data_IF_773661913286
#
_entry.id   IF_773661913286
#
_cell.length_a   1.000
_cell.length_b   1.000
_cell.length_c   1.000
_cell.angle_alpha   90.00
_cell.angle_beta   90.00
_cell.angle_gamma   90.00
#
_symmetry.space_group_name_H-M   'P 1'
#
loop_
_entity.id
_entity.type
_entity.pdbx_description
1 polymer ?
#
# COMPACT_ATOMS: atom_id res chain seq x y z
N UNK A 1 21.37 -48.01 1.47
CA UNK A 1 20.44 -47.35 1.34
C UNK A 1 20.09 -47.01 -0.42
N UNK A 2 18.85 -47.98 -0.91
CA UNK A 2 18.78 -47.52 -2.26
C UNK A 2 18.28 -46.24 -2.66
N UNK A 3 19.15 -45.68 -3.53
CA UNK A 3 18.77 -44.24 -3.97
C UNK A 3 17.23 -43.93 -4.48
N UNK A 4 16.42 -43.47 -4.13
CA UNK A 4 15.22 -43.10 -4.46
C UNK A 4 15.04 -42.28 -5.53
N UNK A 5 13.91 -42.86 -6.28
CA UNK A 5 14.14 -42.65 -7.50
C UNK A 5 13.05 -41.28 -7.57
N UNK A 6 13.73 -40.33 -7.53
CA UNK A 6 13.29 -39.19 -7.61
C UNK A 6 12.66 -38.67 -9.02
N UNK A 7 11.42 -38.06 -8.88
CA UNK A 7 10.58 -37.67 -10.51
C UNK A 7 11.56 -36.28 -11.18
N UNK A 8 11.93 -36.08 -12.27
CA UNK A 8 12.52 -35.23 -12.54
C UNK A 8 11.99 -33.52 -12.66
N UNK A 9 10.49 -33.50 -13.04
CA UNK A 9 9.53 -32.86 -13.40
C UNK A 9 9.05 -32.04 -12.13
N UNK A 10 8.36 -32.95 -11.12
CA UNK A 10 7.81 -32.64 -9.55
C UNK A 10 9.24 -32.86 -8.62
N UNK A 11 9.88 -33.45 -8.50
CA UNK A 11 10.58 -33.87 -7.02
C UNK A 11 9.95 -35.02 -6.16
N UNK A 12 8.81 -35.54 -6.90
CA UNK A 12 8.51 -36.50 -5.61
C UNK A 12 8.87 -37.72 -6.00
N UNK A 13 9.18 -38.65 -5.20
CA UNK A 13 9.58 -40.29 -5.20
C UNK A 13 8.47 -41.09 -6.01
N UNK A 14 9.24 -41.26 -7.26
CA UNK A 14 8.02 -42.35 -7.83
C UNK A 14 8.30 -43.73 -8.05
N UNK A 15 9.13 -44.01 -6.54
CA UNK A 15 9.41 -45.29 -6.70
C UNK A 15 8.38 -46.96 -6.28
N UNK A 16 7.23 -46.07 -5.79
CA UNK A 16 6.03 -46.74 -5.56
C UNK A 16 5.11 -46.20 -6.93
N UNK A 17 4.95 -45.75 -8.01
CA UNK A 17 4.25 -45.03 -8.82
C UNK A 17 4.75 -45.23 -10.32
N UNK A 18 3.64 -45.57 -10.74
CA UNK A 18 3.96 -45.91 -12.46
C UNK A 18 5.03 -44.29 -13.12
N UNK A 19 5.78 -44.98 -13.55
CA UNK A 19 7.25 -43.87 -14.20
C UNK A 19 8.09 -44.06 -15.05
N UNK A 20 8.20 -44.18 -15.89
CA UNK A 20 9.12 -43.57 -17.23
C UNK A 20 10.89 -42.95 -16.83
N UNK A 21 11.62 -44.07 -17.50
CA UNK A 21 12.99 -43.53 -17.83
C UNK A 21 13.42 -42.94 -18.86
N UNK A 22 13.84 -42.02 -19.15
CA UNK A 22 15.10 -41.29 -20.08
C UNK A 22 15.89 -41.73 -20.80
N UNK A 23 16.16 -41.68 -22.04
CA UNK A 23 17.27 -42.16 -22.58
C UNK A 23 18.76 -41.74 -21.44
N UNK A 24 18.46 -40.77 -20.93
CA UNK A 24 19.54 -40.32 -20.01
C UNK A 24 19.36 -41.18 -18.59
N UNK A 25 18.61 -42.00 -18.09
CA UNK A 25 18.62 -42.89 -17.35
C UNK A 25 17.71 -42.13 -15.91
N UNK A 26 17.08 -41.21 -15.84
CA UNK A 26 16.29 -40.46 -14.87
C UNK A 26 15.31 -40.92 -14.93
N UNK A 27 14.32 -40.46 -13.93
CA UNK A 27 13.04 -41.26 -13.94
C UNK A 27 12.14 -40.14 -13.87
N UNK A 28 10.44 -40.16 -14.66
CA UNK A 28 9.90 -39.31 -14.15
C UNK A 28 8.37 -40.06 -14.14
N UNK A 29 7.59 -39.15 -13.37
CA UNK A 29 6.22 -39.93 -12.86
C UNK A 29 5.81 -39.79 -14.31
N UNK A 30 4.50 -40.89 -14.84
CA UNK A 30 4.26 -41.38 -16.05
C UNK A 30 2.92 -40.06 -16.66
N UNK A 31 2.80 -39.85 -15.34
CA UNK A 31 1.47 -38.36 -15.65
C UNK A 31 2.47 -37.14 -16.05
N UNK A 32 3.50 -36.85 -15.33
CA UNK A 32 4.26 -35.92 -15.35
C UNK A 32 5.00 -35.95 -17.37
N UNK A 33 5.18 -37.04 -17.53
CA UNK A 33 5.97 -37.31 -19.08
C UNK A 33 5.30 -37.10 -19.88
N UNK A 34 3.79 -37.68 -20.00
CA UNK A 34 2.27 -37.14 -20.67
C UNK A 34 2.22 -35.81 -21.06
N UNK A 35 2.34 -35.12 -19.95
CA UNK A 35 1.77 -33.67 -19.94
C UNK A 35 3.14 -33.02 -20.76
N UNK A 36 4.31 -33.52 -20.74
CA UNK A 36 5.17 -32.62 -21.38
C UNK A 36 6.06 -33.52 -22.61
N UNK A 37 5.07 -34.49 -22.64
CA UNK A 37 5.59 -35.33 -24.23
C UNK A 37 4.38 -34.49 -25.17
N UNK A 38 3.01 -33.98 -24.63
CA UNK A 38 1.85 -33.24 -25.44
C UNK A 38 2.47 -32.12 -25.95
N UNK A 39 3.62 -31.38 -25.65
CA UNK A 39 4.19 -30.28 -26.61
C UNK A 39 5.41 -30.08 -27.68
N UNK A 40 5.64 -31.57 -27.82
CA UNK A 40 6.45 -31.36 -28.81
C UNK A 40 6.50 -32.00 -29.91
N UNK A 41 5.00 -32.34 -30.92
CA UNK A 41 5.05 -32.98 -32.00
C UNK A 41 4.17 -31.81 -32.99
N UNK A 42 4.58 -30.97 -33.17
CA UNK A 42 4.65 -30.55 -34.95
C UNK A 42 3.54 -30.07 -35.00
N UNK A 43 3.65 -28.45 -35.26
CA UNK A 43 2.81 -27.65 -36.36
C UNK A 43 3.86 -27.00 -36.66
N UNK A 44 3.49 -27.61 -38.06
CA UNK A 44 4.69 -26.86 -39.43
C UNK A 44 4.24 -25.42 -39.83
N UNK A 45 5.27 -24.42 -39.40
CA UNK A 45 5.06 -23.05 -39.85
C UNK A 45 3.99 -22.48 -40.74
N UNK A 46 2.83 -22.11 -40.53
CA UNK A 46 2.56 -20.59 -41.80
C UNK A 46 3.36 -19.48 -41.86
N UNK A 47 3.74 -19.01 -42.83
CA UNK A 47 4.38 -17.86 -43.24
C UNK A 47 3.70 -16.49 -43.04
N UNK A 48 4.53 -15.34 -42.62
CA UNK A 48 4.20 -14.16 -42.43
C UNK A 48 3.19 -13.79 -42.64
N UNK A 49 2.30 -13.07 -42.18
CA UNK A 49 1.31 -12.04 -42.38
C UNK A 49 1.33 -11.21 -40.91
N UNK A 50 1.57 -9.74 -40.97
CA UNK A 50 1.43 -8.91 -40.53
C UNK A 50 0.03 -8.68 -39.94
N UNK A 51 0.19 -8.77 -38.36
CA UNK A 51 -0.73 -7.52 -37.77
C UNK A 51 -0.37 -6.80 -36.41
N UNK A 52 -0.33 -5.48 -36.29
CA UNK A 52 -0.15 -5.40 -34.98
C UNK A 52 -1.20 -5.29 -34.13
N UNK A 53 -1.73 -5.22 -33.40
CA UNK A 53 -2.43 -5.15 -31.53
C UNK A 53 -2.44 -5.63 -30.50
N UNK A 54 -2.51 -4.93 -29.17
CA UNK A 54 -2.96 -5.72 -28.32
C UNK A 54 -2.35 -6.65 -27.23
N UNK A 55 -1.39 -6.27 -26.39
CA UNK A 55 -1.25 -7.28 -25.15
C UNK A 55 -2.00 -7.01 -24.53
N UNK A 56 -2.63 -7.79 -23.78
CA UNK A 56 -3.93 -7.74 -23.14
C UNK A 56 -3.15 -8.37 -21.77
N UNK A 57 -3.06 -7.09 -20.78
CA UNK A 57 -2.51 -7.06 -19.36
C UNK A 57 -3.23 -8.49 -18.43
N UNK A 58 -2.32 -9.09 -17.88
CA UNK A 58 -2.13 -10.36 -16.98
C UNK A 58 -2.86 -9.57 -15.69
N UNK A 59 -3.94 -9.70 -15.45
CA UNK A 59 -4.63 -9.05 -14.42
C UNK A 59 -4.62 -10.37 -13.44
N UNK A 60 -3.72 -10.04 -12.23
CA UNK A 60 -3.27 -11.12 -11.17
C UNK A 60 -3.84 -10.85 -9.97
N UNK A 61 -5.28 -10.22 -10.49
CA UNK A 61 -6.17 -10.48 -8.85
C UNK A 61 -7.33 -11.42 -8.79
N UNK A 62 -7.69 -12.26 -9.68
CA UNK A 62 -8.66 -13.65 -9.80
C UNK A 62 -8.80 -14.34 -8.96
N UNK A 63 -8.02 -14.18 -7.16
CA UNK A 63 -7.94 -15.19 -6.04
C UNK A 63 -8.56 -15.39 -5.13
N UNK A 64 -9.79 -14.32 -4.71
CA UNK A 64 -10.18 -13.79 -3.47
C UNK A 64 -11.59 -13.41 -3.61
N UNK A 65 -12.44 -14.84 -4.52
CA UNK A 65 -13.96 -14.80 -4.24
C UNK A 65 -14.72 -15.75 -4.58
N UNK A 66 -14.50 -16.87 -3.89
CA UNK A 66 -14.81 -17.98 -4.00
C UNK A 66 -16.32 -18.20 -2.98
N UNK A 67 -16.98 -17.50 -2.46
CA UNK A 67 -18.88 -17.32 -2.31
C UNK A 67 -19.59 -16.81 -2.87
N UNK A 68 -19.54 -16.42 -4.15
CA UNK A 68 -20.61 -15.35 -4.65
C UNK A 68 -21.04 -16.31 -6.04
N UNK A 69 -22.07 -17.26 -6.26
CA UNK A 69 -22.29 -17.74 -7.41
C UNK A 69 -23.61 -16.94 -8.09
N UNK A 70 -23.20 -16.05 -8.85
CA UNK A 70 -23.91 -15.52 -9.41
C UNK A 70 -24.47 -16.72 -10.93
N UNK A 71 -25.94 -16.55 -11.55
CA UNK A 71 -26.15 -17.64 -12.25
C UNK A 71 -25.81 -17.20 -13.96
N UNK A 72 -25.27 -17.66 -14.48
CA UNK A 72 -24.63 -17.63 -15.96
C UNK A 72 -26.02 -17.65 -16.83
N UNK A 73 -26.43 -16.02 -17.06
CA UNK A 73 -27.47 -16.02 -18.21
C UNK A 73 -26.96 -14.22 -18.63
N UNK A 74 -27.16 -14.74 -19.86
CA UNK A 74 -26.57 -13.52 -21.15
C UNK A 74 -25.65 -12.34 -20.83
N UNK A 75 -24.75 -12.95 -21.14
CA UNK A 75 -23.37 -11.98 -21.51
C UNK A 75 -24.35 -11.34 -23.47
N UNK A 76 -24.91 -10.81 -23.13
CA UNK A 76 -25.19 -10.03 -24.34
C UNK A 76 -23.90 -9.03 -25.28
N UNK A 77 -23.85 -9.28 -26.36
CA UNK A 77 -22.26 -8.22 -27.38
C UNK A 77 -21.69 -7.20 -27.26
N UNK A 78 -21.30 -6.80 -27.18
CA UNK A 78 -20.17 -5.42 -26.96
C UNK A 78 -20.93 -4.42 -28.07
N UNK A 79 -21.71 -3.81 -26.73
CA UNK A 79 -22.87 -2.94 -27.37
C UNK A 79 -21.86 -1.13 -27.86
N UNK A 80 -22.38 -1.01 -28.80
CA UNK A 80 -21.54 0.13 -29.57
C UNK A 80 -21.54 1.45 -28.63
N UNK A 81 -20.17 2.06 -27.93
CA UNK A 81 -20.36 3.16 -26.87
C UNK A 81 -20.71 4.23 -28.00
N UNK A 82 -21.66 4.95 -27.34
CA UNK A 82 -22.53 6.27 -27.77
C UNK A 82 -22.16 7.10 -27.18
N UNK A 83 -21.58 8.31 -27.43
CA UNK A 83 -21.36 9.71 -26.43
C UNK A 83 -22.43 10.09 -26.08
N UNK A 84 -22.40 11.12 -25.33
CA UNK A 84 -23.33 11.26 -24.02
C UNK A 84 -24.12 12.31 -25.16
N UNK A 85 -25.47 12.55 -25.43
CA UNK A 85 -26.10 13.38 -25.62
C UNK A 85 -26.18 14.90 -25.71
N UNK A 86 -25.80 15.62 -24.37
CA UNK A 86 -25.88 16.75 -24.34
C UNK A 86 -24.41 17.33 -24.24
N UNK A 87 -23.28 16.64 -23.98
CA UNK A 87 -21.61 16.93 -23.68
C UNK A 87 -20.93 16.24 -24.76
N UNK A 88 -21.30 15.14 -25.88
CA UNK A 88 -20.46 14.28 -25.83
C UNK A 88 -19.17 13.52 -26.10
N UNK A 89 -19.52 13.29 -24.45
CA UNK A 89 -18.25 12.48 -23.96
C UNK A 89 -18.61 11.19 -23.19
N UNK A 90 -17.83 10.29 -24.16
CA UNK A 90 -18.26 8.60 -24.39
C UNK A 90 -18.65 8.01 -22.67
N UNK A 91 -19.99 7.77 -23.02
CA UNK A 91 -20.57 6.93 -21.52
C UNK A 91 -20.36 5.64 -21.95
N UNK A 92 -20.11 4.56 -20.78
CA UNK A 92 -20.15 3.22 -20.48
C UNK A 92 -20.96 2.65 -21.11
N UNK A 93 -20.82 1.67 -21.75
CA UNK A 93 -22.50 0.77 -21.88
C UNK A 93 -22.94 0.34 -20.90
N UNK A 94 -24.34 0.91 -20.96
CA UNK A 94 -25.21 0.85 -20.03
C UNK A 94 -25.30 2.02 -18.42
N UNK A 95 -24.25 2.54 -19.11
CA UNK A 95 -24.13 4.41 -17.78
C UNK A 95 -25.75 5.04 -17.87
N UNK A 96 -26.66 4.67 -16.84
CA UNK A 96 -27.30 5.61 -16.48
C UNK A 96 -27.49 7.45 -16.22
N UNK A 97 -26.13 7.69 -16.16
CA UNK A 97 -25.93 9.07 -16.27
C UNK A 97 -24.31 9.51 -16.59
N UNK A 98 -24.31 10.35 -16.79
CA UNK A 98 -23.22 11.37 -17.63
C UNK A 98 -22.73 11.58 -16.08
N UNK A 99 -21.64 11.33 -15.98
CA UNK A 99 -20.49 11.85 -14.87
C UNK A 99 -20.29 13.52 -15.30
N UNK A 100 -20.09 13.14 -16.66
CA UNK A 100 -19.23 14.95 -16.89
C UNK A 100 -20.27 16.09 -16.59
N UNK A 101 -22.14 15.75 -16.86
CA UNK A 101 -22.79 17.04 -17.37
C UNK A 101 -24.37 16.76 -17.07
N UNK A 102 -24.57 15.85 -15.87
CA UNK A 102 -25.32 15.09 -15.33
C UNK A 102 -26.87 14.26 -16.13
N UNK A 103 -26.41 14.49 -17.46
CA UNK A 103 -27.48 14.13 -18.63
C UNK A 103 -27.68 12.40 -17.66
N UNK A 104 -28.83 12.40 -17.52
CA UNK A 104 -29.55 10.67 -17.90
C UNK A 104 -30.07 10.27 -19.06
N UNK A 105 -29.23 8.98 -19.16
CA UNK A 105 -29.88 8.57 -20.53
C UNK A 105 -31.03 7.63 -20.43
N UNK A 106 -31.44 7.65 -18.92
CA UNK A 106 -32.81 6.88 -19.20
C UNK A 106 -34.04 7.85 -19.57
N UNK A 107 -33.93 8.67 -18.43
CA UNK A 107 -34.61 10.02 -18.96
C UNK A 107 -34.81 10.92 -19.83
N UNK A 108 -33.30 11.40 -20.55
CA UNK A 108 -33.26 11.99 -21.76
C UNK A 108 -32.88 13.42 -21.01
N UNK A 109 -32.57 13.72 -19.51
CA UNK A 109 -32.86 15.09 -18.97
C UNK A 109 -31.49 14.97 -18.36
N UNK A 110 -31.05 16.05 -18.00
CA UNK A 110 -29.96 16.73 -16.86
C UNK A 110 -30.73 16.91 -15.65
N UNK A 111 -30.30 15.86 -15.06
CA UNK A 111 -30.36 15.87 -13.22
C UNK A 111 -30.10 16.95 -12.67
N UNK A 112 -30.66 17.78 -12.43
CA UNK A 112 -30.41 19.11 -11.54
C UNK A 112 -30.76 18.61 -10.32
N UNK A 113 -29.24 19.03 -9.85
CA UNK A 113 -29.27 18.12 -8.17
C UNK A 113 -29.02 19.73 -7.15
N UNK A 114 -30.47 19.49 -7.08
CA UNK A 114 -30.46 20.54 -5.95
C UNK A 114 -29.21 20.20 -4.81
N UNK A 115 -28.51 21.10 -4.63
CA UNK A 115 -27.40 21.05 -3.94
C UNK A 115 -28.18 21.28 -2.37
N UNK A 116 -28.46 20.14 -1.77
CA UNK A 116 -29.59 20.43 -0.35
C UNK A 116 -28.00 20.93 0.68
N UNK A 117 -28.41 22.06 0.54
CA UNK A 117 -27.86 22.79 1.65
C UNK A 117 -27.92 22.57 3.11
N UNK A 118 -27.97 20.98 3.07
CA UNK A 118 -28.19 20.56 4.52
C UNK A 118 -26.49 20.73 5.31
N UNK A 119 -26.16 22.22 5.42
CA UNK A 119 -24.94 22.12 6.40
C UNK A 119 -25.16 22.15 7.83
N UNK A 120 -26.20 21.41 8.30
CA UNK A 120 -26.66 21.00 9.45
C UNK A 120 -26.84 19.77 10.12
N UNK A 121 -25.95 18.97 9.86
CA UNK A 121 -25.87 17.22 10.16
C UNK A 121 -24.34 16.55 10.45
N UNK A 122 -22.88 17.58 10.07
CA UNK A 122 -22.02 17.10 10.57
C UNK A 122 -21.40 17.82 12.20
N UNK A 123 -22.95 18.10 12.80
CA UNK A 123 -22.28 18.41 14.43
C UNK A 123 -23.07 17.37 15.41
N UNK A 124 -22.98 16.08 14.93
CA UNK A 124 -23.53 14.94 15.28
C UNK A 124 -22.27 13.92 16.17
N UNK A 125 -21.22 14.53 16.09
CA UNK A 125 -20.18 14.27 16.84
C UNK A 125 -20.23 14.63 18.11
N UNK A 126 -20.78 15.56 18.20
CA UNK A 126 -20.16 16.81 19.39
C UNK A 126 -21.61 17.08 20.40
N UNK A 127 -21.68 16.06 21.28
CA UNK A 127 -23.24 16.01 21.40
C UNK A 127 -22.89 15.69 22.94
N UNK A 128 -21.86 15.30 24.16
CA UNK A 128 -21.84 15.25 25.03
C UNK A 128 -21.72 16.56 25.99
N UNK A 129 -22.64 17.58 26.23
CA UNK A 129 -22.08 18.15 27.16
C UNK A 129 -22.45 19.94 27.01
N UNK A 130 -23.74 20.15 26.67
CA UNK A 130 -24.50 21.56 26.68
C UNK A 130 -25.63 21.99 27.43
N UNK A 131 -25.14 22.43 28.43
CA UNK A 131 -26.00 23.08 29.02
C UNK A 131 -25.60 23.91 30.15
N UNK A 132 -25.61 25.38 29.16
CA UNK A 132 -25.03 26.68 29.88
C UNK A 132 -25.73 27.93 28.35
N UNK A 133 -26.36 27.67 28.21
CA UNK A 133 -27.24 29.10 27.55
C UNK A 133 -27.45 30.41 28.26
N UNK A 134 -26.54 31.04 28.88
CA UNK A 134 -26.58 32.25 29.33
C UNK A 134 -24.99 32.76 29.87
N UNK A 135 -25.00 33.67 28.83
CA UNK A 135 -23.42 34.61 29.58
C UNK A 135 -22.87 35.02 28.13
N UNK A 136 -23.50 36.33 27.10
CA UNK A 136 -23.37 36.49 25.57
C UNK A 136 -22.24 37.49 25.67
N UNK A 137 -20.89 37.71 26.74
CA UNK A 137 -19.58 37.96 26.58
C UNK A 137 -17.68 37.35 26.54
N UNK A 138 -18.07 35.97 26.96
CA UNK A 138 -16.87 35.32 27.27
C UNK A 138 -16.66 34.58 25.59
N UNK A 139 -17.56 34.50 24.61
CA UNK A 139 -17.42 33.76 23.69
C UNK A 139 -16.00 33.60 22.55
N UNK A 140 -15.23 34.69 22.41
CA UNK A 140 -14.28 35.32 21.78
C UNK A 140 -12.83 34.81 21.74
N UNK A 141 -12.83 34.82 23.53
CA UNK A 141 -11.72 34.46 24.43
C UNK A 141 -11.27 32.58 23.42
N UNK A 142 -11.69 31.88 23.46
CA UNK A 142 -11.13 30.10 22.94
C UNK A 142 -11.04 30.32 21.78
N UNK A 143 -11.67 31.50 20.64
CA UNK A 143 -11.21 31.16 19.81
C UNK A 143 -9.45 31.41 19.52
N UNK A 144 -9.44 32.68 19.91
CA UNK A 144 -7.58 33.15 19.88
C UNK A 144 -6.78 32.19 20.59
N UNK A 145 -6.90 31.03 21.82
CA UNK A 145 -6.46 29.95 21.57
C UNK A 145 -6.16 28.89 20.88
N UNK A 146 -7.34 28.44 20.42
CA UNK A 146 -7.02 27.43 19.01
C UNK A 146 -6.67 27.86 17.72
N UNK A 147 -6.17 29.33 17.72
CA UNK A 147 -5.66 29.43 16.30
C UNK A 147 -4.29 29.74 16.84
N UNK A 148 -4.05 29.97 18.10
CA UNK A 148 -2.63 30.80 18.48
C UNK A 148 -1.52 29.09 18.54
N UNK A 149 -2.32 27.97 19.60
CA UNK A 149 -2.32 26.71 19.72
C UNK A 149 -1.78 26.16 18.12
N UNK A 150 -3.16 26.16 17.44
CA UNK A 150 -2.95 25.70 15.82
C UNK A 150 -1.77 26.21 15.13
N UNK A 151 -1.36 27.09 15.15
CA UNK A 151 -0.15 27.89 14.41
C UNK A 151 1.32 27.26 15.33
N UNK A 152 1.54 27.32 16.56
CA UNK A 152 2.56 26.74 17.23
C UNK A 152 2.38 25.23 16.82
N UNK A 153 1.23 24.27 16.96
CA UNK A 153 1.40 23.14 16.47
C UNK A 153 2.06 22.63 14.77
N UNK A 154 1.50 23.53 14.09
CA UNK A 154 1.81 23.40 12.63
C UNK A 154 3.62 23.82 13.19
N UNK A 155 3.67 25.04 12.94
CA UNK A 155 5.19 25.04 13.04
C UNK A 155 6.45 24.24 13.65
N UNK A 156 5.64 23.31 15.06
CA UNK A 156 6.10 22.57 15.98
C UNK A 156 6.38 21.22 14.95
N UNK A 157 5.27 20.78 14.23
CA UNK A 157 5.53 19.47 13.24
C UNK A 157 5.61 19.80 11.76
N UNK A 158 5.79 21.05 11.77
CA UNK A 158 6.92 21.37 10.41
C UNK A 158 8.67 21.07 10.50
N UNK A 159 8.70 21.73 11.74
CA UNK A 159 9.87 21.48 12.38
C UNK A 159 10.28 19.59 12.45
N UNK A 160 9.66 18.80 13.02
CA UNK A 160 9.82 17.49 13.51
C UNK A 160 10.06 17.02 12.22
N UNK A 161 9.06 16.77 11.21
CA UNK A 161 9.03 16.19 9.64
C UNK A 161 9.98 16.79 9.01
N UNK A 162 10.72 18.14 9.30
CA UNK A 162 12.28 18.13 8.52
C UNK A 162 13.12 17.23 9.12
N UNK A 163 13.23 17.24 10.21
CA UNK A 163 14.50 16.94 10.87
C UNK A 163 14.57 15.40 11.00
N UNK A 164 13.16 14.82 11.04
CA UNK A 164 13.13 13.47 10.27
C UNK A 164 13.56 12.99 9.23
N UNK A 165 12.64 14.05 8.33
CA UNK A 165 13.23 13.64 6.59
C UNK A 165 15.06 13.61 6.55
N UNK A 166 15.48 14.39 6.94
CA UNK A 166 16.62 15.03 6.75
C UNK A 166 17.58 14.08 7.63
N UNK A 167 17.43 13.60 8.85
CA UNK A 167 18.10 12.62 9.20
C UNK A 167 18.68 11.14 9.41
N UNK A 168 16.58 11.00 9.31
CA UNK A 168 16.58 10.03 9.32
C UNK A 168 16.44 8.69 10.55
N UNK A 169 16.41 10.33 11.88
CA UNK A 169 16.38 9.80 13.05
C UNK A 169 14.86 9.90 13.86
N UNK A 170 14.39 9.26 14.45
CA UNK A 170 13.15 9.29 15.33
C UNK A 170 13.24 10.08 16.71
N UNK A 171 13.52 11.18 17.12
CA UNK A 171 14.23 11.85 17.95
C UNK A 171 13.05 12.63 18.89
N UNK A 172 12.60 11.21 19.95
CA UNK A 172 11.28 11.82 21.19
C UNK A 172 11.48 13.03 21.68
N UNK A 173 12.23 13.96 22.15
CA UNK A 173 12.75 15.03 22.77
C UNK A 173 11.78 16.17 22.14
N UNK A 174 11.35 16.03 20.00
CA UNK A 174 10.90 16.83 19.51
C UNK A 174 9.60 17.04 19.96
N UNK A 175 9.01 15.97 19.91
CA UNK A 175 7.83 15.53 20.74
C UNK A 175 7.22 16.69 21.81
N UNK A 176 8.65 16.82 22.90
CA UNK A 176 8.50 18.02 23.90
C UNK A 176 8.46 19.31 23.44
N UNK A 177 9.17 19.74 22.36
CA UNK A 177 9.68 21.10 22.10
C UNK A 177 8.40 21.19 21.32
N UNK A 178 7.44 20.33 20.72
CA UNK A 178 6.17 20.50 19.84
C UNK A 178 5.10 20.95 21.08
N UNK A 179 4.96 20.11 22.09
CA UNK A 179 4.18 20.71 23.16
C UNK A 179 4.35 22.17 23.85
N UNK A 180 5.35 22.49 24.11
CA UNK A 180 5.95 23.93 24.02
C UNK A 180 5.65 24.97 23.10
N UNK A 181 5.48 24.68 22.09
CA UNK A 181 5.42 25.64 21.03
C UNK A 181 4.24 26.14 21.00
N UNK A 182 2.98 24.59 20.90
CA UNK A 182 1.69 24.76 21.17
C UNK A 182 1.24 25.75 22.56
N UNK A 183 1.94 25.09 23.76
CA UNK A 183 1.72 25.98 24.77
C UNK A 183 1.58 27.36 24.81
N UNK A 184 2.81 27.40 23.89
CA UNK A 184 3.23 29.03 24.04
C UNK A 184 2.34 29.75 23.00
N UNK A 185 1.77 29.38 21.80
CA UNK A 185 0.98 29.52 21.09
C UNK A 185 -0.83 29.79 21.54
N UNK A 186 -1.13 28.97 22.32
CA UNK A 186 -2.26 29.20 22.88
C UNK A 186 -2.00 30.10 24.43
N UNK A 187 -0.95 30.44 25.00
CA UNK A 187 -0.96 31.42 25.88
C UNK A 187 -0.66 32.83 25.46
N UNK A 188 -0.23 33.19 24.42
CA UNK A 188 -0.32 33.99 23.33
C UNK A 188 -1.78 34.74 23.11
N UNK A 189 -2.27 33.58 22.27
CA UNK A 189 -3.80 33.48 22.56
C UNK A 189 -4.30 34.12 23.42
N UNK A 190 -4.40 33.51 24.13
CA UNK A 190 -4.88 34.07 26.16
C UNK A 190 -5.05 35.42 25.99
N UNK A 191 -3.27 36.01 25.78
CA UNK A 191 -3.72 37.81 25.82
C UNK A 191 -4.05 37.63 27.11
N UNK A 192 -3.25 36.98 27.68
CA UNK A 192 -2.55 36.99 29.48
C UNK A 192 -4.07 36.34 30.95
N UNK A 193 -4.64 35.86 29.99
CA UNK A 193 -6.30 35.31 30.51
C UNK A 193 -5.70 34.06 30.25
N UNK A 194 -4.81 33.40 30.40
CA UNK A 194 -4.89 32.07 30.71
C UNK A 194 -5.21 31.28 31.96
N UNK A 195 -6.17 30.26 31.69
CA UNK A 195 -6.97 29.24 32.68
C UNK A 195 -6.39 28.02 32.05
N UNK A 196 -7.20 27.09 33.44
CA UNK A 196 -7.44 25.82 32.96
C UNK A 196 -7.91 25.23 32.07
N UNK A 197 -8.87 26.00 31.63
CA UNK A 197 -9.72 25.73 30.00
C UNK A 197 -8.63 25.80 28.71
N UNK A 198 -7.84 26.86 28.66
CA UNK A 198 -7.03 27.19 28.06
C UNK A 198 -5.87 26.30 27.72
N UNK A 199 -5.17 25.95 29.39
CA UNK A 199 -4.15 24.92 29.50
C UNK A 199 -5.25 23.39 28.70
N UNK A 200 -6.20 23.06 29.09
CA UNK A 200 -6.90 21.92 28.16
C UNK A 200 -6.97 21.89 26.52
N UNK A 201 -7.29 23.38 26.48
CA UNK A 201 -7.35 23.42 25.04
C UNK A 201 -5.85 23.16 24.54
N UNK A 202 -4.66 23.68 25.22
CA UNK A 202 -3.20 23.44 24.57
C UNK A 202 -3.58 21.60 24.40
N UNK A 203 -3.43 21.16 25.67
CA UNK A 203 -3.52 19.81 25.43
C UNK A 203 -3.94 19.01 24.44
N UNK A 204 -4.74 19.06 23.67
CA UNK A 204 -5.66 18.64 22.63
C UNK A 204 -5.13 19.00 21.32
N UNK A 205 -4.48 19.99 21.63
CA UNK A 205 -4.23 20.72 20.07
C UNK A 205 -2.12 20.36 20.15
N UNK A 206 -2.07 19.61 21.10
CA UNK A 206 -0.78 19.11 21.22
C UNK A 206 -0.41 17.93 21.13
N UNK A 207 -1.84 17.37 21.61
CA UNK A 207 -1.58 15.87 21.17
C UNK A 207 -1.95 15.98 19.60
N UNK A 208 -3.20 16.19 18.79
CA UNK A 208 -3.11 16.62 17.47
C UNK A 208 -2.14 16.69 16.47
N UNK A 209 -1.14 17.53 17.08
CA UNK A 209 0.03 18.39 16.43
C UNK A 209 0.90 17.07 16.41
N UNK A 210 1.54 16.45 17.33
CA UNK A 210 2.24 15.00 17.44
C UNK A 210 2.33 13.80 16.79
N UNK A 211 0.51 13.64 16.84
CA UNK A 211 0.19 12.71 15.99
C UNK A 211 0.55 13.07 14.45
N UNK A 212 -0.23 14.37 13.92
CA UNK A 212 -0.35 14.01 12.91
C UNK A 212 1.33 14.91 12.41
N UNK A 213 2.51 15.48 13.12
CA UNK A 213 3.68 15.48 12.86
C UNK A 213 4.50 14.19 12.45
N UNK A 214 4.02 12.65 13.38
CA UNK A 214 4.63 11.77 13.11
C UNK A 214 4.08 10.95 12.15
N UNK A 215 2.69 10.95 11.61
CA UNK A 215 1.97 10.25 10.71
C UNK A 215 2.55 11.32 9.22
N UNK A 216 2.63 12.39 8.97
CA UNK A 216 2.95 12.98 7.86
C UNK A 216 4.58 12.59 7.82
N UNK A 217 5.13 12.42 8.30
CA UNK A 217 6.54 11.78 8.40
C UNK A 217 6.74 10.79 7.39
N UNK A 218 6.15 9.60 8.31
CA UNK A 218 6.24 8.18 7.29
C UNK A 218 5.39 8.20 5.96
N UNK A 219 4.59 9.64 5.57
CA UNK A 219 3.88 10.09 4.49
C UNK A 219 5.44 10.50 3.00
N UNK A 220 6.20 11.25 3.96
CA UNK A 220 7.62 12.17 3.59
C UNK A 220 8.74 10.98 3.21
N UNK A 221 8.45 9.83 4.31
CA UNK A 221 9.52 8.89 4.26
C UNK A 221 9.49 8.05 3.18
N UNK A 222 7.96 7.44 2.71
CA UNK A 222 7.57 6.35 1.70
C UNK A 222 7.57 7.31 0.63
N UNK A 223 7.52 8.43 0.26
CA UNK A 223 8.21 9.28 -0.80
C UNK A 223 9.44 9.10 -1.48
N UNK A 224 9.78 9.68 -0.47
CA UNK A 224 11.20 9.64 -0.45
C UNK A 224 12.16 8.09 -0.81
N UNK A 225 11.25 7.28 -0.06
CA UNK A 225 12.06 5.57 -0.30
C UNK A 225 11.75 5.16 -1.66
N UNK A 226 10.72 5.35 -2.35
CA UNK A 226 10.36 5.41 -3.59
C UNK A 226 11.24 5.38 -4.75
N UNK A 227 11.63 7.32 -4.64
CA UNK A 227 12.49 7.71 -5.51
C UNK A 227 14.65 7.22 -5.16
N UNK A 228 14.29 6.75 -4.15
CA UNK A 228 16.16 6.19 -3.73
C UNK A 228 15.99 4.89 -4.11
N UNK A 229 14.59 4.22 -3.93
CA UNK A 229 14.81 2.72 -4.93
C UNK A 229 14.87 2.70 -6.44
N UNK A 230 14.54 3.36 -7.19
CA UNK A 230 14.44 3.75 -8.46
C UNK A 230 16.15 3.57 -8.53
N UNK A 231 16.87 4.51 -7.85
CA UNK A 231 18.42 4.68 -8.33
C UNK A 231 19.30 3.34 -8.09
N UNK A 232 18.58 2.61 -7.37
CA UNK A 232 19.43 1.11 -7.04
C UNK A 232 19.71 0.53 -8.18
N UNK A 233 21.10 -0.02 -8.21
CA UNK A 233 21.70 -0.70 -9.56
C UNK A 233 21.44 -2.37 -9.07
N UNK A 234 20.47 -2.52 -9.73
CA UNK A 234 19.99 -3.73 -9.83
C UNK A 234 21.20 -5.23 -10.82
N UNK A 235 21.95 -5.80 -9.28
CA UNK A 235 22.52 -7.19 -9.80
C UNK A 235 21.82 -7.75 -9.89
N UNK A 236 23.11 -8.80 -11.01
CA UNK A 236 22.42 -9.91 -11.53
C UNK A 236 22.21 -11.12 -10.54
N UNK A 237 23.16 -10.83 -9.56
CA UNK A 237 22.02 -11.21 -8.09
C UNK A 237 20.96 -11.28 -7.56
N UNK A 238 20.69 -9.88 -7.75
CA UNK A 238 19.29 -9.29 -7.03
C UNK A 238 18.17 -9.94 -8.37
N UNK A 239 18.51 -9.98 -9.53
CA UNK A 239 17.42 -10.38 -10.79
C UNK A 239 17.05 -11.72 -10.55
N UNK A 240 18.35 -12.88 -10.05
CA UNK A 240 18.13 -13.77 -10.07
C UNK A 240 16.64 -14.12 -8.73
N UNK A 241 17.40 -13.59 -7.48
CA UNK A 241 16.28 -13.43 -5.91
C UNK A 241 15.00 -12.93 -6.46
N UNK A 242 14.88 -12.63 -7.39
CA UNK A 242 13.28 -11.96 -8.04
C UNK A 242 12.94 -13.31 -8.84
N UNK A 243 13.43 -13.78 -9.50
CA UNK A 243 13.20 -14.78 -10.13
C UNK A 243 12.63 -16.11 -9.46
N UNK A 244 13.45 -16.12 -8.43
CA UNK A 244 13.39 -17.57 -7.43
C UNK A 244 12.14 -17.04 -6.64
N UNK A 245 11.93 -15.87 -6.22
CA UNK A 245 10.62 -15.65 -5.67
C UNK A 245 9.70 -15.93 -6.30
N UNK A 246 9.45 -15.76 -7.94
CA UNK A 246 8.59 -15.84 -8.65
C UNK A 246 7.98 -17.42 -8.66
N UNK A 247 9.15 -18.15 -8.83
CA UNK A 247 9.21 -19.82 -9.06
C UNK A 247 8.37 -20.30 -7.97
N UNK A 248 8.84 -19.60 -6.58
CA UNK A 248 8.34 -20.12 -5.37
C UNK A 248 6.60 -19.74 -5.42
N UNK A 249 6.69 -18.69 -5.77
CA UNK A 249 4.68 -18.06 -5.85
C UNK A 249 4.45 -19.54 -6.81
N UNK A 250 4.77 -19.05 -8.01
CA UNK A 250 3.87 -20.15 -9.26
C UNK A 250 3.84 -21.47 -8.88
N UNK A 251 4.89 -22.08 -7.84
CA UNK A 251 4.75 -23.44 -7.06
C UNK A 251 3.77 -23.30 -5.99
N UNK A 252 3.64 -21.97 -5.40
CA UNK A 252 2.83 -22.65 -4.43
C UNK A 252 1.22 -22.50 -5.17
N UNK A 253 0.93 -21.79 -6.04
CA UNK A 253 -0.59 -21.50 -6.73
C UNK A 253 -0.59 -22.99 -7.20
N UNK A 254 0.31 -23.28 -7.86
CA UNK A 254 0.14 -25.06 -8.25
C UNK A 254 0.07 -25.85 -7.04
N UNK A 255 -0.60 -25.21 -6.28
CA UNK A 255 -0.11 -26.57 -4.72
C UNK A 255 0.70 -27.05 -4.49
N UNK A 256 2.04 -26.77 -4.78
CA UNK A 256 3.70 -27.58 -4.96
C UNK A 256 4.05 -27.02 -3.98
N UNK A 257 3.94 -27.67 -2.14
CA UNK A 257 4.80 -26.97 -1.39
C UNK A 257 6.32 -27.17 -2.08
N UNK A 258 6.75 -26.11 -1.38
CA UNK A 258 8.27 -25.58 -0.71
C UNK A 258 8.88 -26.07 0.26
N UNK A 259 9.86 -26.96 -0.21
CA UNK A 259 10.68 -27.91 0.82
C UNK A 259 11.75 -27.27 1.44
N UNK A 260 11.77 -25.95 1.47
CA UNK A 260 12.97 -25.63 2.48
C UNK A 260 14.23 -26.54 3.13
N UNK A 261 15.42 -26.53 2.77
CA UNK A 261 16.64 -27.14 3.28
C UNK A 261 16.78 -26.80 4.93
N UNK A 262 16.64 -25.90 5.13
CA UNK A 262 16.39 -25.58 6.37
C UNK A 262 15.38 -25.13 6.95
N UNK A 263 15.18 -25.80 8.08
CA UNK A 263 13.62 -26.03 9.09
C UNK A 263 13.33 -24.98 9.48
N UNK A 264 11.90 -24.73 9.22
CA UNK A 264 11.50 -23.19 10.14
C UNK A 264 11.79 -21.90 9.75
N UNK A 265 12.45 -21.83 8.37
CA UNK A 265 12.46 -20.51 7.41
C UNK A 265 11.30 -20.08 7.01
N UNK A 266 10.33 -19.25 7.20
CA UNK A 266 9.46 -18.42 6.39
C UNK A 266 10.56 -17.55 5.11
N UNK A 267 9.61 -17.86 4.21
CA UNK A 267 10.22 -17.47 2.28
C UNK A 267 10.59 -15.96 2.50
N UNK A 268 10.16 -15.08 3.31
CA UNK A 268 10.57 -13.36 3.32
C UNK A 268 11.94 -13.89 4.83
N UNK A 269 12.13 -14.48 5.15
CA UNK A 269 13.68 -14.62 5.72
C UNK A 269 14.55 -15.25 5.34
N UNK A 270 14.30 -16.17 4.09
CA UNK A 270 15.19 -16.98 3.21
C UNK A 270 16.38 -15.71 2.64
N UNK A 271 18.13 -16.37 3.10
CA UNK A 271 18.64 -15.37 1.76
C UNK A 271 19.49 -15.97 0.96
N UNK A 272 18.79 -15.08 -0.37
CA UNK A 272 19.84 -16.03 -1.35
C UNK A 272 21.33 -16.11 -1.61
N UNK A 273 21.72 -16.65 -2.25
CA UNK A 273 20.75 -18.39 -2.67
C UNK A 273 21.05 -19.05 -1.47
N UNK A 274 21.38 -18.76 -0.46
CA UNK A 274 22.14 -19.67 0.70
C UNK A 274 21.24 -20.84 1.33
N UNK A 275 19.46 -19.76 1.27
CA UNK A 275 18.50 -20.55 2.22
C UNK A 275 17.60 -21.32 0.90
N UNK A 276 17.85 -20.90 0.09
CA UNK A 276 16.94 -21.45 -1.76
C UNK A 276 17.08 -22.65 -1.42
N UNK A 277 16.12 -23.50 -1.95
CA UNK A 277 16.04 -24.83 -2.35
C UNK A 277 17.25 -25.19 -3.83
N UNK A 278 17.82 -26.02 -3.79
CA UNK A 278 18.77 -25.97 -4.90
C UNK A 278 17.43 -26.06 -5.80
N UNK A 279 16.54 -26.83 -5.93
CA UNK A 279 15.82 -26.90 -7.57
C UNK A 279 15.15 -25.24 -7.59
N UNK A 280 15.10 -24.62 -6.74
CA UNK A 280 14.19 -23.41 -6.79
C UNK A 280 15.47 -22.37 -7.53
N UNK A 281 16.62 -22.75 -7.39
CA UNK A 281 17.97 -21.62 -7.57
C UNK A 281 18.18 -22.49 -9.07
N UNK A 282 18.20 -23.56 -9.21
CA UNK A 282 18.80 -24.32 -10.44
C UNK A 282 17.88 -23.51 -11.90
N UNK A 283 16.36 -23.36 -11.13
CA UNK A 283 15.53 -22.56 -12.37
C UNK A 283 15.50 -21.37 -12.61
N UNK A 284 15.76 -20.81 -11.48
CA UNK A 284 15.67 -18.73 -11.59
C UNK A 284 17.16 -18.81 -12.38
N UNK A 285 18.04 -19.63 -11.91
CA UNK A 285 19.90 -19.48 -12.58
C UNK A 285 19.17 -19.69 -14.57
N UNK A 286 18.42 -20.65 -14.50
CA UNK A 286 18.16 -21.06 -15.81
C UNK A 286 17.16 -19.97 -16.66
N UNK A 287 16.13 -19.57 -16.01
CA UNK A 287 15.56 -18.28 -16.48
C UNK A 287 16.14 -17.38 -16.86
N UNK A 288 17.32 -17.12 -15.93
CA UNK A 288 18.24 -15.75 -15.90
C UNK A 288 18.77 -15.75 -17.17
N UNK A 289 19.98 -17.26 -17.09
CA UNK A 289 20.84 -17.16 -18.20
C UNK A 289 20.13 -17.39 -19.92
N UNK A 290 19.08 -17.29 -20.13
CA UNK A 290 18.31 -17.19 -21.20
C UNK A 290 17.48 -15.95 -21.46
N UNK A 291 17.64 -15.07 -20.20
CA UNK A 291 17.56 -13.29 -20.51
C UNK A 291 18.79 -13.01 -21.54
N UNK A 292 17.92 -12.00 -22.69
CA UNK A 292 18.67 -11.20 -23.17
C UNK A 292 19.05 -10.05 -22.09
N UNK A 293 20.73 -9.39 -22.41
CA UNK A 293 20.67 -7.82 -21.34
C UNK A 293 19.43 -6.88 -21.30
N UNK A 294 19.02 -6.95 -22.87
CA UNK A 294 17.44 -6.07 -22.87
C UNK A 294 16.12 -6.84 -22.11
N UNK A 295 16.43 -7.75 -22.07
CA UNK A 295 15.40 -7.90 -21.34
C UNK A 295 15.47 -8.30 -19.64
N UNK A 296 16.55 -8.17 -19.32
CA UNK A 296 16.92 -8.02 -17.99
C UNK A 296 16.14 -6.55 -17.35
N UNK A 297 17.10 -5.67 -18.73
CA UNK A 297 16.74 -4.29 -18.02
C UNK A 297 14.88 -4.07 -18.04
N UNK A 298 14.26 -4.26 -19.27
CA UNK A 298 12.64 -4.75 -19.30
C UNK A 298 12.01 -5.37 -18.26
N UNK A 299 12.53 -6.26 -17.68
CA UNK A 299 12.02 -7.54 -16.42
C UNK A 299 12.37 -6.24 -14.84
N UNK A 300 13.65 -5.59 -14.99
CA UNK A 300 13.34 -4.99 -13.88
C UNK A 300 12.73 -3.84 -13.72
N UNK A 301 12.62 -3.09 -14.75
CA UNK A 301 11.53 -1.42 -15.48
C UNK A 301 10.16 -1.99 -15.05
N UNK A 302 9.71 -3.43 -15.40
CA UNK A 302 8.21 -3.68 -15.14
C UNK A 302 8.37 -4.39 -13.90
N UNK A 303 9.61 -4.95 -12.75
CA UNK A 303 9.16 -5.36 -11.58
C UNK A 303 9.27 -3.69 -10.32
N UNK A 304 10.21 -2.63 -11.01
CA UNK A 304 9.98 -1.66 -10.58
C UNK A 304 8.47 -0.79 -10.65
N UNK A 305 7.59 -1.11 -11.63
CA UNK A 305 6.52 -0.59 -11.97
C UNK A 305 5.37 -0.81 -11.44
N UNK A 306 5.20 -1.81 -11.13
CA UNK A 306 4.74 -3.08 -9.93
C UNK A 306 4.52 -2.57 -8.68
N UNK A 307 6.08 -2.76 -8.35
CA UNK A 307 6.52 -2.28 -7.27
C UNK A 307 6.03 -1.14 -6.76
N UNK A 308 5.93 0.25 -7.52
CA UNK A 308 5.77 1.65 -7.26
C UNK A 308 4.17 1.79 -7.52
N UNK A 309 3.38 1.00 -8.25
CA UNK A 309 2.10 0.66 -8.98
C UNK A 309 1.18 0.38 -6.90
N UNK A 310 1.61 -0.82 -6.50
CA UNK A 310 1.86 -1.81 -5.26
C UNK A 310 1.81 -0.92 -3.98
N UNK A 311 2.95 -0.07 -4.27
CA UNK A 311 3.03 1.29 -2.81
C UNK A 311 2.04 2.46 -2.83
N UNK A 312 1.80 2.62 -4.13
CA UNK A 312 1.05 3.78 -4.34
C UNK A 312 -0.67 3.39 -4.07
N UNK A 313 -0.78 1.87 -4.49
CA UNK A 313 -2.48 1.62 -4.48
C UNK A 313 -2.88 1.40 -1.97
N UNK A 314 -0.87 1.16 -1.83
CA UNK A 314 -1.29 0.70 -0.48
C UNK A 314 -0.44 1.54 0.52
N UNK A 315 -0.28 3.08 -0.22
CA UNK A 315 0.62 4.06 0.45
C UNK A 315 -0.13 4.33 1.83
N UNK A 316 -1.89 4.19 1.95
CA UNK A 316 -1.93 4.76 3.24
C UNK A 316 -2.44 3.53 4.23
N UNK A 317 -2.12 2.13 4.01
CA UNK A 317 -2.16 1.24 4.60
C UNK A 317 -0.19 1.00 5.13
N UNK A 318 0.70 1.19 4.11
CA UNK A 318 2.19 1.37 4.44
C UNK A 318 2.21 2.18 5.72
N UNK A 319 1.75 3.70 5.24
CA UNK A 319 1.92 4.73 6.21
C UNK A 319 1.55 4.47 7.67
N UNK A 320 0.05 4.10 7.63
CA UNK A 320 -0.61 3.07 9.25
C UNK A 320 0.60 2.69 9.76
N UNK A 321 0.77 1.42 9.31
CA UNK A 321 1.47 0.52 9.40
C UNK A 321 3.05 0.75 10.03
N UNK A 322 3.79 2.05 9.46
CA UNK A 322 4.75 2.78 9.64
C UNK A 322 4.58 3.32 11.15
N UNK A 323 3.30 4.26 11.08
CA UNK A 323 2.94 5.18 11.62
C UNK A 323 3.01 4.81 13.08
N UNK A 324 2.33 3.42 13.46
CA UNK A 324 1.75 2.37 14.99
C UNK A 324 2.89 1.66 15.06
N UNK A 325 4.06 1.37 14.33
CA UNK A 325 5.47 0.37 14.35
C UNK A 325 5.68 1.69 14.61
N UNK A 326 6.34 2.59 14.64
CA UNK A 326 7.18 3.77 14.95
C UNK A 326 7.14 4.29 16.53
N UNK A 327 6.12 3.80 17.21
CA UNK A 327 5.57 4.46 18.52
C UNK A 327 6.63 3.50 19.65
N UNK A 328 7.45 4.34 20.37
CA UNK A 328 8.44 3.28 21.02
C UNK A 328 7.85 3.95 22.39
N UNK A 329 8.54 3.15 23.13
CA UNK A 329 8.08 3.22 24.89
C UNK A 329 8.96 4.69 25.51
N UNK A 330 9.69 5.07 24.73
CA UNK A 330 10.00 6.35 24.59
C UNK A 330 8.96 7.61 24.44
N UNK A 331 8.63 7.55 23.51
CA UNK A 331 7.63 8.19 22.63
C UNK A 331 6.28 8.77 23.31
N UNK A 332 5.90 7.75 24.64
CA UNK A 332 4.94 7.63 25.18
C UNK A 332 5.18 8.97 26.06
N UNK A 333 6.57 8.99 26.86
CA UNK A 333 7.37 9.65 27.69
C UNK A 333 7.73 10.57 27.39
N UNK A 334 7.64 11.47 26.12
CA UNK A 334 7.95 12.13 25.63
C UNK A 334 6.59 13.43 24.88
N UNK A 335 5.44 12.63 24.74
CA UNK A 335 4.43 12.96 24.27
C UNK A 335 3.64 13.34 25.97
N UNK A 336 3.75 12.33 27.12
CA UNK A 336 3.47 13.27 28.10
C UNK A 336 3.93 14.51 28.85
N UNK A 337 5.81 14.51 28.57
CA UNK A 337 5.94 15.62 29.18
C UNK A 337 5.23 16.71 28.11
N UNK A 338 5.41 16.10 26.76
CA UNK A 338 5.11 17.14 25.89
C UNK A 338 3.03 18.01 26.48
N UNK A 339 2.41 16.95 26.49
CA UNK A 339 1.12 17.43 27.06
C UNK A 339 0.94 18.14 28.06
N UNK A 340 1.84 17.77 29.45
CA UNK A 340 2.32 18.41 30.70
C UNK A 340 2.95 20.03 30.63
N UNK A 341 3.38 19.65 29.59
CA UNK A 341 4.36 21.24 29.28
C UNK A 341 3.14 22.14 28.60
N UNK A 342 2.62 21.60 26.93
CA UNK A 342 1.82 22.70 26.83
C UNK A 342 0.12 23.05 27.67
N UNK A 343 -0.17 21.81 28.73
CA UNK A 343 -1.10 22.54 29.48
C UNK A 343 -0.28 23.87 30.82
N UNK A 344 0.61 23.01 30.79
CA UNK A 344 1.24 24.44 32.33
C UNK A 344 1.56 25.63 31.62
N UNK A 345 2.18 26.04 30.32
CA UNK A 345 2.33 27.16 30.07
C UNK A 345 1.02 27.28 29.41
N UNK A 346 -0.03 27.22 28.24
CA UNK A 346 -1.12 27.19 28.08
C UNK A 346 -2.04 27.94 28.90
N UNK A 347 -1.80 27.34 30.51
CA UNK A 347 -2.72 28.16 31.63
C UNK A 347 -2.38 29.00 32.76
N UNK A 348 -1.20 29.06 32.33
CA UNK A 348 -0.40 30.34 32.84
C UNK A 348 -1.00 31.67 32.74
N UNK A 349 -1.32 32.44 33.91
CA UNK A 349 -1.92 33.66 33.77
C UNK A 349 -0.42 35.23 34.00
N UNK A 350 -0.70 36.02 32.87
CA UNK A 350 0.33 36.88 33.07
C UNK A 350 -0.14 37.88 34.29
N UNK A 351 0.43 37.53 35.00
CA UNK A 351 0.38 38.69 36.41
C UNK A 351 1.27 40.06 35.74
#
# INVERSE_FOLDING_TARGET
MAEGKVCIFCGVDCSNRPRVKDPQGRYACRECAESNAGGGAGAAAPQAAQDAEANDGFDMFEGMDDNISFPAEEMGQPGAVSGCPNCGTMLPTGAAVCMRCGFNSATGKVIKTKARSDSSKVAAIGAAGSAAAAAGMVVAAPIFWILGGSIGGIVGAAIWAIIAATTGLEIGWIAWGVGGLVGLGVALGARGNGNVMSGLVAVVIAFLAICSGKYMTWYIVLDSGLEQQAEIEWTDSDIREMLADEIIYEMKNQGHPVTWERPGIEHYEAVWPRDYPRYVIDRANTRFDAMTASDRETYVQNRHSEMRTWIEENRDTLAEIGFMSSWGMFDIIFVLLAIATAYKVGATESD
#
